data_IF_378470368410
#
_entry.id   IF_378470368410
#
_cell.length_a   1.000
_cell.length_b   1.000
_cell.length_c   1.000
_cell.angle_alpha   90.00
_cell.angle_beta   90.00
_cell.angle_gamma   90.00
#
_symmetry.space_group_name_H-M   'P 1'
#
loop_
_entity.id
_entity.type
_entity.pdbx_description
1 polymer ?
#
# COMPACT_ATOMS: atom_id res chain seq x y z
N UNK A 1 -5.30 -14.23 -12.61
CA UNK A 1 -4.33 -13.50 -12.52
C UNK A 1 -3.24 -14.26 -11.97
N UNK A 2 -2.23 -14.39 -12.68
CA UNK A 2 -1.01 -15.27 -12.00
C UNK A 2 0.08 -14.29 -11.47
N UNK A 3 -0.14 -14.33 -9.77
CA UNK A 3 0.04 -13.56 -8.73
C UNK A 3 1.95 -13.74 -8.84
N UNK A 4 2.16 -14.99 -9.20
CA UNK A 4 3.45 -15.38 -8.71
C UNK A 4 4.45 -14.83 -9.79
N UNK A 5 4.07 -14.65 -10.94
CA UNK A 5 4.50 -13.50 -11.94
C UNK A 5 4.91 -12.36 -11.69
N UNK A 6 4.30 -11.58 -10.54
CA UNK A 6 4.85 -10.47 -10.15
C UNK A 6 6.35 -10.39 -8.94
N UNK A 7 6.97 -10.51 -9.63
CA UNK A 7 8.78 -10.65 -8.60
C UNK A 7 8.77 -9.68 -7.61
N UNK A 8 8.08 -8.17 -8.35
CA UNK A 8 8.79 -7.27 -7.85
C UNK A 8 7.77 -6.91 -6.44
N UNK A 9 8.53 -6.15 -4.83
CA UNK A 9 7.47 -5.50 -4.31
C UNK A 9 6.11 -4.74 -4.86
N UNK A 10 5.13 -5.66 -3.99
CA UNK A 10 3.70 -4.64 -3.92
C UNK A 10 3.55 -3.91 -2.77
N UNK A 11 3.18 -2.64 -2.75
CA UNK A 11 2.41 -1.93 -1.40
C UNK A 11 1.12 -1.90 -1.76
N UNK A 12 0.10 -2.06 -0.86
CA UNK A 12 -1.29 -1.81 -0.78
C UNK A 12 -1.31 -0.54 0.17
N UNK A 13 -2.33 0.40 0.36
CA UNK A 13 -2.64 1.61 1.64
C UNK A 13 -3.71 0.72 1.78
N UNK A 14 -4.35 1.04 2.93
CA UNK A 14 -5.64 1.28 3.37
C UNK A 14 -5.78 2.44 3.92
N UNK A 15 -7.17 2.94 3.84
CA UNK A 15 -7.99 4.28 4.91
C UNK A 15 -8.04 3.51 5.89
N UNK A 16 -7.79 4.06 7.49
CA UNK A 16 -8.37 3.54 8.86
C UNK A 16 -10.19 3.75 8.38
N UNK A 17 -10.85 4.61 7.80
CA UNK A 17 -12.12 5.08 7.94
C UNK A 17 -12.68 4.88 6.69
N UNK A 18 -12.28 4.14 5.74
CA UNK A 18 -13.02 4.29 4.24
C UNK A 18 -14.03 3.33 4.36
N UNK A 19 -15.13 3.42 4.04
CA UNK A 19 -16.45 3.89 3.71
C UNK A 19 -16.92 2.56 2.18
N UNK A 20 -16.00 3.15 1.84
CA UNK A 20 -16.10 2.67 0.18
C UNK A 20 -15.33 1.65 -0.20
N UNK A 21 -14.27 1.13 0.28
CA UNK A 21 -13.49 -0.06 0.19
C UNK A 21 -13.67 -0.72 1.59
N UNK A 22 -14.05 -1.85 1.62
CA UNK A 22 -14.31 -3.05 2.86
C UNK A 22 -12.52 -3.21 3.02
N UNK A 23 -12.17 -3.20 4.63
CA UNK A 23 -10.81 -2.62 5.19
C UNK A 23 -10.10 -4.61 4.99
N UNK A 24 -10.95 -5.04 4.48
CA UNK A 24 -9.85 -6.64 4.51
C UNK A 24 -9.22 -6.70 3.40
N UNK A 25 -9.80 -5.42 2.01
CA UNK A 25 -9.16 -5.74 0.79
C UNK A 25 -7.97 -5.58 0.50
N UNK A 26 -7.67 -4.30 1.12
CA UNK A 26 -5.54 -4.05 1.37
C UNK A 26 -4.69 -5.15 1.74
N UNK A 27 -5.55 -5.60 3.00
CA UNK A 27 -4.26 -6.59 3.57
C UNK A 27 -4.87 -7.87 2.64
N UNK A 28 -5.32 -8.48 2.32
CA UNK A 28 -6.09 -9.49 1.27
C UNK A 28 -5.28 -9.49 -0.42
N UNK A 29 -5.04 -8.23 -0.69
CA UNK A 29 -4.67 -7.86 -1.93
C UNK A 29 -3.12 -8.24 -1.58
N UNK A 30 -2.50 -7.59 -0.56
CA UNK A 30 -1.14 -7.88 -0.26
C UNK A 30 -0.24 -9.15 -0.17
N UNK A 31 -1.26 -10.03 0.53
CA UNK A 31 -0.97 -11.56 0.75
C UNK A 31 -0.95 -12.48 -0.49
N UNK A 32 -1.89 -11.79 -1.26
CA UNK A 32 -1.95 -12.45 -2.43
C UNK A 32 -0.38 -12.50 -3.66
N UNK A 33 0.64 -11.44 -3.11
CA UNK A 33 1.72 -11.12 -4.03
C UNK A 33 3.42 -11.80 -2.63
N UNK A 34 4.28 -12.51 -3.70
CA UNK A 34 5.05 -12.96 -2.55
C UNK A 34 5.86 -11.63 -2.06
N UNK A 35 6.13 -10.31 -2.49
CA UNK A 35 6.99 -9.37 -1.58
C UNK A 35 5.30 -8.19 -1.57
N UNK A 36 4.49 -8.69 -0.83
CA UNK A 36 3.06 -7.95 -0.72
C UNK A 36 3.77 -6.88 0.48
N UNK A 37 2.87 -5.82 0.79
CA UNK A 37 3.33 -4.67 1.65
C UNK A 37 1.84 -4.04 1.67
N UNK A 38 1.21 -4.18 3.26
CA UNK A 38 -0.13 -3.40 3.56
C UNK A 38 0.77 -2.37 4.72
N UNK A 39 -0.14 -1.38 4.20
CA UNK A 39 0.15 -0.20 5.24
C UNK A 39 -1.27 0.72 5.61
N UNK A 40 -1.62 0.98 6.73
CA UNK A 40 -2.82 1.52 6.95
C UNK A 40 -2.24 2.99 7.28
N UNK A 41 -3.24 4.14 6.18
CA UNK A 41 -3.07 5.34 7.02
C UNK A 41 -4.36 5.71 7.84
N UNK A 42 -3.47 5.83 8.85
CA UNK A 42 -4.54 6.30 10.61
C UNK A 42 -5.22 7.34 9.97
N UNK A 43 -6.60 7.51 10.92
CA UNK A 43 -7.48 8.59 10.46
C UNK A 43 -8.13 9.15 9.46
N UNK A 44 -7.63 8.21 8.11
CA UNK A 44 -7.93 8.73 6.74
C UNK A 44 -9.23 8.51 6.40
N UNK A 45 -10.00 9.19 5.91
CA UNK A 45 -11.02 8.38 4.59
C UNK A 45 -10.59 7.93 3.25
N UNK A 46 -11.43 7.43 2.23
CA UNK A 46 -11.15 7.05 0.92
C UNK A 46 -9.77 8.10 0.33
N UNK A 47 -10.16 8.93 0.47
CA UNK A 47 -9.04 10.18 -0.18
C UNK A 47 -7.62 10.23 0.52
N UNK A 48 -7.42 9.10 0.84
CA UNK A 48 -5.92 9.59 1.15
C UNK A 48 -4.98 9.95 0.17
N UNK A 49 -4.92 10.30 -1.01
CA UNK A 49 -4.01 11.33 -1.75
C UNK A 49 -4.82 12.81 -1.76
N UNK A 50 -5.04 13.30 -0.67
CA UNK A 50 -6.44 14.69 -0.90
C UNK A 50 -5.86 15.36 0.43
N UNK A 51 -5.67 16.49 0.65
CA UNK A 51 -5.93 17.44 1.69
C UNK A 51 -5.07 17.26 2.82
N UNK A 52 -5.08 16.78 3.81
CA UNK A 52 -4.43 16.50 5.31
C UNK A 52 -3.47 15.05 5.35
N UNK A 53 -4.42 14.33 4.61
CA UNK A 53 -3.93 12.60 4.40
C UNK A 53 -2.67 12.82 3.33
N UNK A 54 -2.40 13.99 2.75
CA UNK A 54 -1.41 13.24 1.17
C UNK A 54 -0.04 13.56 1.93
N UNK A 55 0.19 14.23 2.83
CA UNK A 55 1.66 14.28 2.97
C UNK A 55 1.73 13.37 4.45
N UNK A 56 1.16 12.22 4.79
CA UNK A 56 1.81 10.94 5.24
C UNK A 56 1.52 9.49 4.55
N UNK A 57 0.46 10.06 3.38
CA UNK A 57 0.64 8.68 2.76
C UNK A 57 1.63 8.32 1.76
N UNK A 58 2.32 10.06 1.45
CA UNK A 58 3.41 10.02 0.58
C UNK A 58 4.69 9.62 1.21
N UNK A 59 4.56 10.29 2.43
CA UNK A 59 5.52 9.92 3.72
C UNK A 59 5.94 8.27 3.50
N UNK A 60 4.24 7.40 3.82
CA UNK A 60 4.71 5.91 3.97
C UNK A 60 5.16 5.32 2.23
N UNK A 61 4.85 5.90 1.19
CA UNK A 61 4.85 5.75 -0.13
C UNK A 61 7.03 5.55 -0.33
N UNK A 62 7.36 6.83 0.17
CA UNK A 62 8.77 7.07 0.15
C UNK A 62 9.99 6.41 0.79
N UNK A 63 9.22 6.19 2.01
CA UNK A 63 10.16 4.90 3.55
C UNK A 63 9.55 3.71 2.03
N UNK A 64 8.69 3.20 2.00
CA UNK A 64 8.46 2.01 1.33
C UNK A 64 9.08 1.63 0.46
N UNK A 65 9.47 2.63 -0.45
CA UNK A 65 10.16 2.71 -1.44
C UNK A 65 11.90 2.40 -1.87
N UNK A 66 12.32 3.26 -0.78
CA UNK A 66 13.94 3.43 -0.03
C UNK A 66 13.84 2.08 0.85
N UNK A 67 12.98 1.19 1.33
CA UNK A 67 13.11 -0.29 1.91
C UNK A 67 13.34 -1.13 0.95
N UNK A 68 12.98 -0.68 -0.25
CA UNK A 68 12.87 -1.78 -1.32
C UNK A 68 13.68 -1.22 -2.63
N UNK A 69 14.64 -0.77 -3.02
CA UNK A 69 15.54 -0.11 -3.63
C UNK A 69 16.29 -1.24 -4.33
N UNK A 70 16.39 -2.37 -3.08
CA UNK A 70 17.92 -3.43 -4.21
C UNK A 70 16.46 -4.23 -4.59
N UNK A 71 15.64 -4.23 -4.33
CA UNK A 71 14.35 -5.34 -5.24
C UNK A 71 13.25 -4.58 -6.30
N UNK A 72 13.69 -3.38 -6.56
CA UNK A 72 13.49 -2.73 -8.00
C UNK A 72 14.29 -2.84 -9.09
N UNK A 73 15.92 -3.01 -8.45
CA UNK A 73 16.73 -3.02 -9.88
C UNK A 73 17.48 -4.63 -10.19
N UNK A 74 16.78 -5.65 -10.16
CA UNK A 74 17.21 -7.14 -10.02
C UNK A 74 16.24 -7.54 -11.62
#
# INVERSE_FOLDING_TARGET
MDFAAVTTPVLTLRAEHDLLVPPQIAPKTAARYRYGTCVDIAGSDHLVFSGDALATTMGHIDAWIAGNRGLFAS
#
